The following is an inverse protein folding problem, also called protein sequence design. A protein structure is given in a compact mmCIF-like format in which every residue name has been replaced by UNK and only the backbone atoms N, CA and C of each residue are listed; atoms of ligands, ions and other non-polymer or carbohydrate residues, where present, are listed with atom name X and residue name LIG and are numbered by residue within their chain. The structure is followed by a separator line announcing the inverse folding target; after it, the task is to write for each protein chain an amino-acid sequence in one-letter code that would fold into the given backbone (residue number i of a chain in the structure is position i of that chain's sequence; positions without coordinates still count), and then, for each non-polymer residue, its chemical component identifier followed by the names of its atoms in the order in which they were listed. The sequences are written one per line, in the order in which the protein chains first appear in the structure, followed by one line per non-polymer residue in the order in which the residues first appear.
data_IF_834832396134
#
_entry.id   IF_834832396134
#
_cell.length_a   1.000
_cell.length_b   1.000
_cell.length_c   1.000
_cell.angle_alpha   90.00
_cell.angle_beta   90.00
_cell.angle_gamma   90.00
#
_symmetry.space_group_name_H-M   'P 1'
#
loop_
_entity.id
_entity.type
_entity.pdbx_description
1 polymer ?
#
# COMPACT_ATOMS: atom_id res chain seq x y z
N UNK A 1 16.35 -8.90 -9.74
CA UNK A 1 14.85 -9.44 -8.97
C UNK A 1 14.17 -8.21 -8.52
N UNK A 2 13.07 -8.40 -8.65
CA UNK A 2 11.85 -7.34 -7.78
C UNK A 2 12.53 -7.11 -6.61
N UNK A 3 12.69 -5.68 -5.91
CA UNK A 3 12.60 -5.48 -5.20
C UNK A 3 11.74 -5.97 -3.92
N UNK A 4 12.67 -7.07 -2.67
CA UNK A 4 11.37 -6.97 -1.34
C UNK A 4 10.40 -5.72 -0.82
N UNK A 5 9.82 -6.71 -0.05
CA UNK A 5 9.07 -4.77 0.56
C UNK A 5 10.50 -4.83 1.88
N UNK A 6 11.38 -5.48 2.68
CA UNK A 6 12.56 -4.73 3.44
C UNK A 6 13.34 -4.61 2.96
N UNK A 7 13.79 -4.23 1.34
CA UNK A 7 14.50 -3.72 0.46
C UNK A 7 14.49 -2.38 0.05
N UNK A 8 12.96 -2.22 -0.15
CA UNK A 8 12.24 -1.33 -0.70
C UNK A 8 11.94 -0.27 0.12
N UNK A 9 11.96 -0.85 1.71
CA UNK A 9 11.97 0.22 3.14
C UNK A 9 13.37 0.35 3.89
N UNK A 10 14.29 -0.06 3.43
CA UNK A 10 15.89 0.27 3.35
C UNK A 10 16.23 1.17 2.08
N UNK A 11 15.65 1.01 0.55
CA UNK A 11 15.79 2.01 -0.28
C UNK A 11 15.06 3.58 0.58
N UNK A 12 13.93 3.42 0.38
CA UNK A 12 13.15 4.82 0.99
C UNK A 12 14.08 5.39 2.63
N UNK A 13 14.58 4.21 3.51
CA UNK A 13 15.28 5.08 5.03
C UNK A 13 16.35 5.65 4.16
N UNK A 14 17.17 4.90 3.14
CA UNK A 14 18.53 5.27 2.81
C UNK A 14 18.65 7.01 1.45
N UNK A 15 17.39 6.96 1.03
CA UNK A 15 16.86 8.31 0.55
C UNK A 15 16.04 9.46 0.91
N UNK A 16 15.49 9.57 2.25
CA UNK A 16 14.75 10.10 2.82
C UNK A 16 15.12 10.50 4.23
N UNK A 17 16.34 10.92 4.42
CA UNK A 17 16.40 10.82 5.37
C UNK A 17 16.39 12.61 6.58
N UNK A 18 15.47 12.81 6.46
CA UNK A 18 14.81 14.80 7.01
C UNK A 18 14.33 13.57 8.13
N UNK A 19 14.49 14.10 9.42
CA UNK A 19 14.03 13.67 11.07
C UNK A 19 12.53 12.96 10.78
N UNK A 20 11.55 13.57 10.48
CA UNK A 20 10.56 13.28 10.05
C UNK A 20 10.02 11.89 9.44
N UNK A 21 11.11 12.09 7.96
CA UNK A 21 10.80 11.15 7.17
C UNK A 21 10.89 9.64 7.74
N UNK A 22 12.33 9.57 8.76
CA UNK A 22 12.88 8.54 9.46
C UNK A 22 11.93 8.17 10.49
N UNK A 23 11.39 9.23 11.01
CA UNK A 23 10.48 8.73 11.91
C UNK A 23 9.29 8.25 11.53
N UNK A 24 8.85 8.50 10.12
CA UNK A 24 7.23 8.19 9.79
C UNK A 24 8.00 6.33 9.14
N UNK A 25 9.20 6.45 8.62
CA UNK A 25 9.93 5.20 8.09
C UNK A 25 9.98 3.95 9.24
N UNK A 26 10.30 4.52 10.11
CA UNK A 26 10.47 4.04 11.69
C UNK A 26 9.07 3.48 12.62
N UNK A 27 7.77 4.08 12.22
CA UNK A 27 6.99 4.38 12.88
C UNK A 27 6.50 4.88 14.06
N UNK A 28 7.12 6.10 14.16
CA UNK A 28 7.60 7.13 15.41
C UNK A 28 6.69 8.19 14.74
N UNK A 29 6.37 8.71 16.40
CA UNK A 29 5.27 10.22 15.98
C UNK A 29 6.32 11.27 14.96
N UNK A 30 5.46 11.85 14.30
CA UNK A 30 6.66 12.52 12.90
C UNK A 30 4.88 13.93 13.27
N UNK A 31 5.59 14.65 12.36
CA UNK A 31 4.79 15.84 12.21
C UNK A 31 4.93 16.34 10.80
N UNK A 32 4.25 15.98 9.82
CA UNK A 32 4.16 16.15 8.29
C UNK A 32 4.23 17.26 7.84
N UNK A 33 3.93 18.50 8.28
CA UNK A 33 3.61 19.67 8.04
C UNK A 33 5.05 20.61 8.20
N UNK A 34 5.81 20.35 9.55
CA UNK A 34 7.05 20.72 9.62
C UNK A 34 7.68 19.94 9.03
N UNK A 35 8.03 19.42 8.36
CA UNK A 35 9.17 18.69 7.39
C UNK A 35 8.67 19.29 5.68
N UNK A 36 9.74 20.06 5.59
CA UNK A 36 9.65 20.56 4.07
C UNK A 36 10.17 19.65 3.21
N UNK A 37 10.89 18.72 3.10
CA UNK A 37 11.14 17.27 2.72
C UNK A 37 9.77 16.83 2.14
N UNK A 38 9.16 16.58 2.93
CA UNK A 38 7.57 15.91 3.21
C UNK A 38 6.42 16.82 2.03
N UNK A 39 6.42 17.92 2.18
CA UNK A 39 5.72 18.83 1.87
C UNK A 39 5.69 19.09 0.35
N UNK A 40 7.16 19.05 0.09
CA UNK A 40 7.28 18.78 -1.47
C UNK A 40 7.47 17.66 -2.28
N UNK A 41 7.64 16.61 -1.29
CA UNK A 41 7.22 14.94 -2.17
C UNK A 41 4.93 15.17 -1.95
N UNK A 42 5.11 15.66 -1.14
CA UNK A 42 3.25 15.39 -1.17
C UNK A 42 2.55 16.29 -2.22
N UNK A 43 3.41 17.71 -2.54
CA UNK A 43 3.10 18.43 -3.40
C UNK A 43 2.82 17.93 -4.98
N UNK A 44 4.18 17.35 -4.85
CA UNK A 44 4.62 16.85 -6.18
C UNK A 44 3.77 15.62 -6.49
N UNK A 45 3.48 14.82 -5.69
CA UNK A 45 2.54 13.65 -5.58
C UNK A 45 0.98 13.86 -5.83
N UNK A 46 0.74 14.93 -5.47
CA UNK A 46 -0.66 15.50 -5.98
C UNK A 46 -0.80 16.10 -7.13
N UNK A 47 0.30 16.94 -7.34
CA UNK A 47 0.34 17.32 -9.16
C UNK A 47 0.36 16.25 -10.20
N UNK A 48 1.35 15.23 -9.92
CA UNK A 48 1.30 14.09 -10.75
C UNK A 48 -0.21 13.20 -10.79
N UNK A 49 -0.47 13.19 -9.72
CA UNK A 49 -1.83 12.64 -9.51
C UNK A 49 -3.20 13.13 -10.29
N UNK A 50 -2.89 14.56 -9.85
CA UNK A 50 -4.24 15.42 -11.01
C UNK A 50 -3.62 14.97 -12.51
N UNK A 51 -2.78 15.05 -12.77
CA UNK A 51 -2.51 15.09 -14.20
C UNK A 51 -2.90 13.96 -14.58
N UNK A 52 -2.32 12.27 -14.40
CA UNK A 52 -2.56 10.96 -14.39
C UNK A 52 -4.65 11.27 -14.35
N UNK A 53 -5.24 11.85 -13.63
CA UNK A 53 -6.38 11.16 -13.35
C UNK A 53 -7.35 12.32 -14.94
N UNK A 54 -6.81 13.25 -15.44
CA UNK A 54 -7.49 14.25 -15.87
C UNK A 54 -6.83 13.67 -17.41
N UNK A 55 -5.96 12.88 -17.21
CA UNK A 55 -5.63 12.29 -18.56
C UNK A 55 -6.06 11.13 -18.53
N UNK A 56 -7.82 10.90 -19.88
CA UNK A 56 -7.87 9.91 -20.05
C UNK A 56 -7.57 9.91 -21.71
N UNK A 57 -7.32 8.40 -22.42
CA UNK A 57 -6.48 7.96 -23.69
C UNK A 57 -8.09 8.21 -25.01
N UNK A 58 -8.38 9.01 -25.79
CA UNK A 58 -9.39 8.98 -26.30
C UNK A 58 -9.46 7.83 -27.50
N UNK A 59 -9.95 6.80 -26.55
CA UNK A 59 -10.65 5.64 -27.11
C UNK A 59 -11.79 5.77 -28.04
N UNK A 60 -11.36 5.50 -29.40
CA UNK A 60 -12.56 4.80 -30.13
C UNK A 60 -12.75 3.05 -30.57
N UNK A 61 -14.19 3.01 -29.48
CA UNK A 61 -13.84 2.11 -29.11
C UNK A 61 -14.29 1.22 -30.19
N UNK A 62 -13.51 0.26 -30.68
CA UNK A 62 -13.71 -1.12 -31.51
C UNK A 62 -14.50 -2.54 -31.33
N UNK A 63 -15.46 -2.82 -31.79
CA UNK A 63 -16.11 -4.14 -31.17
C UNK A 63 -15.10 -4.88 -31.09
N UNK A 64 -14.84 -6.09 -29.96
CA UNK A 64 -14.02 -7.15 -29.63
C UNK A 64 -13.11 -5.87 -28.88
N UNK A 65 -12.95 -5.07 -28.28
CA UNK A 65 -12.50 -4.37 -27.54
C UNK A 65 -12.64 -5.03 -25.79
N UNK A 66 -13.27 -5.32 -25.53
CA UNK A 66 -14.12 -5.81 -24.25
C UNK A 66 -12.80 -7.09 -23.86
N UNK A 67 -12.14 -7.12 -23.48
CA UNK A 67 -10.89 -7.83 -22.68
C UNK A 67 -9.96 -7.45 -21.98
N UNK A 68 -9.53 -7.92 -21.07
CA UNK A 68 -8.39 -7.41 -20.29
C UNK A 68 -7.10 -7.69 -21.03
N UNK A 69 -6.83 -7.90 -22.59
CA UNK A 69 -5.62 -8.02 -23.19
C UNK A 69 -5.75 -6.83 -23.33
N UNK A 70 -6.53 -5.88 -23.30
CA UNK A 70 -6.98 -4.97 -24.72
C UNK A 70 -6.68 -3.57 -23.17
N UNK A 71 -6.40 -3.69 -22.20
CA UNK A 71 -6.27 -2.76 -21.18
C UNK A 71 -5.60 -1.77 -21.48
N UNK A 72 -3.87 -2.17 -21.88
CA UNK A 72 -3.13 -0.91 -23.02
C UNK A 72 -3.80 -0.06 -23.44
N UNK A 73 -4.26 -0.73 -24.54
CA UNK A 73 -4.93 -0.07 -25.81
C UNK A 73 -6.22 1.48 -25.26
N UNK A 74 -6.99 0.40 -23.98
CA UNK A 74 -8.13 1.19 -23.43
C UNK A 74 -8.00 2.35 -22.36
N UNK A 75 -6.88 2.00 -20.88
CA UNK A 75 -6.08 2.81 -21.12
C UNK A 75 -4.85 3.56 -20.69
N UNK A 76 -4.34 2.97 -21.52
CA UNK A 76 -2.87 3.64 -21.92
C UNK A 76 -2.42 4.32 -22.56
N UNK A 77 -1.35 4.88 -22.19
CA UNK A 77 -0.53 6.26 -23.64
C UNK A 77 0.69 6.42 -22.99
N UNK A 78 1.44 7.00 -23.54
CA UNK A 78 2.89 7.02 -23.24
C UNK A 78 3.08 8.64 -22.36
N UNK A 79 2.06 9.27 -22.15
CA UNK A 79 1.59 10.25 -21.07
C UNK A 79 1.76 9.44 -19.78
N UNK A 80 0.44 8.67 -19.66
CA UNK A 80 0.01 7.91 -18.57
C UNK A 80 1.40 7.42 -17.88
N UNK A 81 2.19 6.79 -19.01
CA UNK A 81 3.00 5.64 -18.18
C UNK A 81 4.42 6.44 -18.31
N UNK A 82 4.71 7.64 -18.68
CA UNK A 82 5.78 8.59 -18.31
C UNK A 82 5.17 9.53 -17.01
N UNK A 83 3.72 9.93 -16.63
CA UNK A 83 3.49 10.37 -15.51
C UNK A 83 3.12 9.29 -14.28
N UNK A 84 3.00 7.65 -14.04
CA UNK A 84 3.45 6.87 -13.43
C UNK A 84 4.85 6.40 -12.88
N UNK A 85 5.71 6.50 -14.04
CA UNK A 85 7.06 6.33 -13.70
C UNK A 85 7.32 7.39 -12.65
N UNK A 86 7.05 9.28 -13.29
CA UNK A 86 7.93 9.99 -12.18
C UNK A 86 6.33 9.79 -10.75
N UNK A 87 5.25 9.71 -10.74
CA UNK A 87 4.54 9.60 -9.52
C UNK A 87 5.25 8.37 -8.86
N UNK A 88 5.25 6.96 -9.44
CA UNK A 88 6.09 5.96 -8.59
C UNK A 88 7.86 5.91 -8.69
N UNK A 89 8.58 6.62 -9.12
CA UNK A 89 9.85 6.66 -8.89
C UNK A 89 10.50 5.31 -9.72
N UNK A 90 9.28 4.86 -11.17
CA UNK A 90 9.85 3.29 -11.71
C UNK A 90 9.92 3.66 -12.91
N UNK A 91 10.75 2.80 -13.25
CA UNK A 91 11.42 2.68 -15.25
C UNK A 91 9.57 2.75 -15.55
N UNK A 92 9.34 3.42 -17.03
CA UNK A 92 8.47 3.02 -17.46
C UNK A 92 8.15 2.06 -18.10
N UNK A 93 9.28 1.12 -18.09
CA UNK A 93 8.83 0.38 -19.06
C UNK A 93 7.96 -1.08 -18.02
N UNK A 94 7.95 -0.79 -16.34
CA UNK A 94 7.42 -1.68 -15.10
C UNK A 94 6.30 -1.07 -15.45
N UNK A 95 5.85 0.79 -15.60
CA UNK A 95 4.67 1.34 -15.50
C UNK A 95 3.54 0.71 -16.67
N UNK A 96 4.29 0.28 -18.02
CA UNK A 96 3.50 -0.29 -18.72
C UNK A 96 2.16 -1.66 -18.44
N UNK A 97 2.51 -1.96 -17.20
CA UNK A 97 1.91 -2.98 -16.79
C UNK A 97 1.33 -2.56 -15.47
N UNK A 98 0.74 -1.52 -15.48
CA UNK A 98 0.18 -0.76 -13.86
C UNK A 98 -1.22 -0.41 -14.75
N UNK A 99 -2.10 -0.50 -14.40
CA UNK A 99 -4.16 -0.56 -14.97
C UNK A 99 -4.58 0.42 -13.45
N UNK A 100 -4.61 1.51 -13.49
CA UNK A 100 -5.39 2.17 -12.92
C UNK A 100 -5.83 3.48 -13.29
N UNK A 101 -7.30 3.37 -13.33
CA UNK A 101 -8.27 4.01 -13.54
C UNK A 101 -8.08 5.41 -13.14
N UNK A 102 -8.57 5.38 -11.71
CA UNK A 102 -8.16 6.50 -10.95
C UNK A 102 -7.24 6.21 -9.47
N UNK A 103 -6.22 7.42 -8.97
CA UNK A 103 -6.10 7.10 -8.04
C UNK A 103 -5.73 8.51 -7.35
N UNK A 104 -5.63 8.65 -5.98
CA UNK A 104 -5.05 9.38 -5.16
C UNK A 104 -4.00 8.55 -3.92
N UNK A 105 -2.81 9.59 -4.39
CA UNK A 105 -1.80 8.88 -3.55
C UNK A 105 -1.47 10.04 -2.19
N UNK A 106 -0.78 9.74 -0.99
CA UNK A 106 -0.15 11.13 -0.63
C UNK A 106 1.36 11.23 -0.82
N UNK A 107 2.41 10.14 -0.89
CA UNK A 107 3.48 10.51 -1.19
C UNK A 107 4.36 10.45 -3.08
N UNK A 108 2.91 8.98 -3.44
CA UNK A 108 3.85 8.39 -4.73
C UNK A 108 4.51 7.16 -4.71
N UNK A 109 5.43 7.88 -4.12
CA UNK A 109 7.32 7.47 -4.25
C UNK A 109 7.77 6.21 -3.02
N UNK A 110 6.21 6.21 -2.09
CA UNK A 110 6.67 5.15 -1.38
C UNK A 110 5.60 3.63 -1.54
N UNK A 111 5.05 3.64 -2.64
CA UNK A 111 4.59 2.29 -3.24
C UNK A 111 5.59 1.70 -3.90
N UNK A 112 5.50 0.14 -4.12
CA UNK A 112 6.27 -0.63 -4.95
C UNK A 112 5.21 -1.40 -5.53
N UNK A 113 4.97 -1.43 -6.89
CA UNK A 113 4.58 -2.39 -7.29
C UNK A 113 5.68 -3.70 -7.99
N UNK A 114 5.34 -4.86 -7.89
CA UNK A 114 6.12 -5.71 -7.91
C UNK A 114 6.19 -6.25 -9.15
N UNK A 115 7.33 -5.88 -10.38
CA UNK A 115 6.81 -6.70 -11.53
C UNK A 115 6.59 -7.53 -11.84
N UNK A 116 6.27 -8.49 -12.82
CA UNK A 116 6.32 -9.57 -13.26
C UNK A 116 6.68 -9.95 -14.48
N UNK A 117 7.71 -10.92 -14.68
CA UNK A 117 8.46 -11.27 -15.89
C UNK A 117 7.88 -12.12 -16.75
N UNK A 118 7.15 -13.32 -16.08
CA UNK A 118 6.46 -14.88 -16.45
C UNK A 118 5.03 -14.70 -16.78
N UNK A 119 4.06 -13.38 -16.67
CA UNK A 119 2.99 -13.00 -16.92
C UNK A 119 3.16 -11.67 -17.47
N UNK A 120 3.54 -11.61 -19.09
CA UNK A 120 3.62 -10.42 -19.60
C UNK A 120 2.53 -9.27 -20.02
N UNK A 121 1.59 -9.52 -19.95
CA UNK A 121 0.34 -8.55 -19.97
C UNK A 121 -0.12 -7.91 -18.85
N UNK A 122 -0.65 -8.47 -17.79
CA UNK A 122 -0.66 -7.27 -16.39
C UNK A 122 -0.07 -7.76 -15.21
N UNK A 123 0.35 -6.70 -14.70
CA UNK A 123 1.02 -6.75 -13.15
C UNK A 123 0.33 -6.08 -12.80
N UNK A 124 -0.83 -5.47 -12.56
CA UNK A 124 -1.63 -4.60 -11.50
C UNK A 124 -3.09 -4.35 -12.25
N UNK A 125 -4.05 -4.03 -11.40
CA UNK A 125 -5.22 -3.54 -11.98
C UNK A 125 -6.05 -2.89 -11.12
N UNK A 126 -6.36 -1.75 -11.07
CA UNK A 126 -7.21 -1.26 -10.06
C UNK A 126 -8.67 -0.24 -11.00
N UNK A 127 -9.46 -0.66 -10.52
CA UNK A 127 -10.32 0.26 -10.86
C UNK A 127 -10.77 1.57 -10.36
N UNK A 128 -11.36 2.18 -10.53
CA UNK A 128 -11.55 3.86 -10.30
C UNK A 128 -12.15 3.59 -8.62
N UNK A 129 -11.58 5.13 -7.97
CA UNK A 129 -11.23 5.81 -6.62
C UNK A 129 -10.27 4.85 -6.04
N UNK A 130 -9.55 4.24 -6.38
CA UNK A 130 -7.88 3.51 -5.89
C UNK A 130 -7.18 5.33 -5.05
N UNK A 131 -7.42 4.79 -3.49
CA UNK A 131 -6.55 5.97 -2.25
C UNK A 131 -5.39 4.89 -1.55
N UNK A 132 -4.66 5.54 -1.99
CA UNK A 132 -3.16 4.51 -1.26
C UNK A 132 -2.53 5.74 -0.67
N UNK A 133 -2.78 6.18 0.93
CA UNK A 133 -1.93 7.01 1.88
C UNK A 133 -0.58 6.37 2.19
N UNK A 134 0.27 7.07 1.41
CA UNK A 134 1.66 6.03 1.66
C UNK A 134 2.71 6.81 2.51
N UNK A 135 2.17 6.98 3.94
CA UNK A 135 3.26 7.51 4.99
C UNK A 135 4.40 6.91 5.35
N UNK A 136 4.33 5.67 5.16
CA UNK A 136 5.33 4.31 4.96
C UNK A 136 4.95 3.40 3.82
N UNK A 137 5.96 2.84 3.69
CA UNK A 137 6.74 1.72 2.30
C UNK A 137 4.95 1.33 2.54
N UNK A 138 4.16 1.13 0.82
CA UNK A 138 2.98 0.14 0.41
C UNK A 138 3.98 -0.86 -0.18
N UNK A 139 3.78 -2.25 -0.62
CA UNK A 139 4.19 -2.88 -1.40
C UNK A 139 3.15 -3.70 -1.66
N UNK A 140 3.02 -3.80 -3.45
CA UNK A 140 2.12 -4.67 -3.63
C UNK A 140 2.49 -5.92 -4.69
N UNK A 141 2.36 -6.69 -4.28
CA UNK A 141 2.79 -7.79 -5.33
C UNK A 141 1.97 -8.05 -6.39
N UNK A 142 2.58 -8.86 -7.44
CA UNK A 142 1.96 -9.11 -8.85
C UNK A 142 0.82 -9.70 -8.94
N UNK A 143 0.40 -9.99 -10.09
CA UNK A 143 -1.26 -10.55 -10.40
C UNK A 143 -2.35 -9.98 -9.38
N UNK A 144 -1.96 -8.64 -9.04
CA UNK A 144 -3.45 -8.12 -7.59
C UNK A 144 -4.03 -7.88 -8.60
N UNK A 145 -5.39 -7.40 -8.22
CA UNK A 145 -6.52 -6.88 -8.61
C UNK A 145 -7.48 -6.48 -7.80
N UNK A 146 -7.54 -5.05 -7.94
CA UNK A 146 -8.46 -4.17 -7.26
C UNK A 146 -9.53 -3.45 -7.42
N UNK A 147 -10.62 -4.15 -6.64
CA UNK A 147 -12.34 -3.36 -7.28
C UNK A 147 -12.64 -1.76 -6.90
N UNK A 148 -13.28 -1.23 -7.68
CA UNK A 148 -13.85 0.10 -7.07
C UNK A 148 -13.64 0.38 -5.87
N UNK A 149 -13.04 1.98 -5.66
CA UNK A 149 -13.24 2.59 -4.31
C UNK A 149 -12.39 2.06 -3.51
N UNK A 150 -11.04 0.85 -3.41
CA UNK A 150 -10.14 0.54 -2.56
C UNK A 150 -9.33 1.70 -2.06
N UNK A 151 -9.43 1.44 -0.32
CA UNK A 151 -8.80 2.14 0.35
C UNK A 151 -7.48 1.58 1.05
N UNK A 152 -6.16 2.11 0.92
CA UNK A 152 -5.02 1.26 1.80
C UNK A 152 -4.38 2.86 2.35
N UNK A 153 -4.44 2.11 3.47
CA UNK A 153 -3.42 3.36 4.59
C UNK A 153 -2.81 2.84 5.53
N UNK A 154 -1.15 3.21 5.52
CA UNK A 154 -0.24 3.42 5.73
C UNK A 154 -0.07 4.53 7.12
N UNK A 155 -1.09 5.34 6.89
CA UNK A 155 -1.04 6.57 7.81
C UNK A 155 -2.29 6.24 9.09
N UNK A 156 -1.84 6.68 10.15
CA UNK A 156 -2.62 6.99 11.41
C UNK A 156 -2.40 7.75 12.31
N UNK A 157 -3.42 8.12 13.37
CA UNK A 157 -3.21 8.86 14.46
C UNK A 157 -3.62 8.45 15.48
N UNK A 158 -2.93 8.66 16.45
CA UNK A 158 -2.77 8.34 18.07
C UNK A 158 -4.80 8.14 18.34
N UNK A 159 -5.28 7.37 19.12
CA UNK A 159 -6.18 7.32 20.25
C UNK A 159 -6.00 8.20 21.25
N UNK A 160 -4.73 8.78 21.66
CA UNK A 160 -4.87 9.63 22.78
C UNK A 160 -5.06 10.97 21.94
N UNK A 161 -6.09 11.88 23.06
CA UNK A 161 -6.25 13.61 22.86
C UNK A 161 -5.09 14.30 22.96
N UNK A 162 -4.29 14.06 23.81
CA UNK A 162 -3.27 14.81 24.16
C UNK A 162 -2.16 14.78 23.06
N UNK A 163 -1.89 13.44 22.56
CA UNK A 163 -1.13 13.37 21.20
C UNK A 163 -1.67 14.03 20.00
N UNK A 164 -3.00 13.90 19.83
CA UNK A 164 -3.54 14.39 18.66
C UNK A 164 -3.55 15.94 18.72
N UNK A 165 -4.16 16.69 19.95
CA UNK A 165 -3.47 18.06 20.09
C UNK A 165 -1.70 18.42 19.77
N UNK A 166 -0.89 17.43 19.51
CA UNK A 166 0.20 17.54 18.98
C UNK A 166 0.33 17.62 17.61
N UNK A 167 -0.89 17.53 16.85
CA UNK A 167 -0.58 17.38 15.16
C UNK A 167 0.28 16.74 14.90
N UNK A 168 0.35 15.22 15.86
CA UNK A 168 1.30 14.42 14.96
C UNK A 168 0.45 13.19 14.12
N UNK A 169 1.37 12.49 14.03
CA UNK A 169 1.10 11.28 12.55
C UNK A 169 1.72 10.49 13.10
N UNK A 170 1.45 9.08 13.11
CA UNK A 170 1.85 7.66 13.06
C UNK A 170 1.67 6.76 11.49
N UNK A 171 2.37 6.55 11.06
CA UNK A 171 2.84 5.35 9.65
C UNK A 171 3.15 3.99 9.74
N UNK A 172 3.12 2.84 9.58
CA UNK A 172 3.52 1.60 9.56
C UNK A 172 2.69 0.79 8.18
N UNK A 173 4.21 0.46 7.70
CA UNK A 173 4.01 -0.39 6.30
C UNK A 173 2.88 -1.05 6.00
N UNK A 174 2.57 -1.43 4.81
CA UNK A 174 1.42 -2.11 4.20
C UNK A 174 2.22 -3.02 3.16
N UNK A 175 1.61 -4.19 3.30
CA UNK A 175 2.37 -5.22 2.30
C UNK A 175 0.93 -6.25 1.54
N UNK A 176 1.00 -6.19 0.22
CA UNK A 176 -0.14 -6.95 -0.50
C UNK A 176 0.71 -8.00 -0.60
N UNK A 177 0.40 -9.39 -0.91
CA UNK A 177 1.39 -10.38 -1.47
C UNK A 177 0.96 -10.42 -2.84
N UNK A 178 1.03 -11.84 -3.58
CA UNK A 178 0.81 -11.95 -5.22
C UNK A 178 -0.03 -12.52 -5.43
N UNK A 179 -1.21 -12.38 -6.83
CA UNK A 179 -2.26 -13.07 -6.83
C UNK A 179 -3.54 -12.60 -5.79
N UNK A 180 -3.81 -11.65 -4.91
CA UNK A 180 -4.46 -11.22 -4.69
C UNK A 180 -5.57 -10.62 -5.16
N UNK A 181 -7.04 -10.73 -5.07
CA UNK A 181 -8.30 -10.06 -5.42
C UNK A 181 -8.64 -9.19 -4.21
N UNK A 182 -9.06 -7.95 -4.05
CA UNK A 182 -9.43 -6.44 -3.29
C UNK A 182 -10.76 -6.40 -3.69
N UNK A 183 -11.76 -6.79 -3.11
CA UNK A 183 -13.24 -5.95 -3.63
C UNK A 183 -13.00 -4.63 -3.11
N UNK A 184 -14.20 -4.26 -4.04
CA UNK A 184 -14.74 -3.04 -3.96
C UNK A 184 -15.34 -2.07 -2.87
N UNK A 185 -14.84 -0.91 -2.30
CA UNK A 185 -14.77 -0.15 -1.08
C UNK A 185 -14.55 -0.95 0.16
N UNK A 186 -13.52 -1.71 -0.19
CA UNK A 186 -12.05 -2.27 0.63
C UNK A 186 -11.28 -1.24 1.53
N UNK A 187 -11.75 -1.25 2.73
CA UNK A 187 -10.79 -0.73 3.78
C UNK A 187 -9.87 -0.96 4.42
N UNK A 188 -8.36 -1.11 3.91
CA UNK A 188 -7.08 -1.84 4.78
C UNK A 188 -6.53 -0.71 5.27
N UNK A 189 -7.19 -0.73 6.84
CA UNK A 189 -6.73 -0.05 8.34
C UNK A 189 -5.46 -0.47 8.76
N UNK A 190 -4.61 0.40 8.91
CA UNK A 190 -3.35 0.03 9.96
C UNK A 190 -4.44 0.67 11.40
N UNK A 191 -4.60 -0.33 12.42
CA UNK A 191 -5.34 0.04 13.55
C UNK A 191 -4.75 -0.30 14.75
N UNK A 192 -3.39 0.48 14.96
CA UNK A 192 -2.86 0.23 16.36
C UNK A 192 -3.51 1.25 17.17
N UNK A 193 -4.20 1.21 18.48
CA UNK A 193 -4.67 1.43 19.27
C UNK A 193 -3.69 1.63 20.02
N UNK A 194 -3.00 2.77 20.03
CA UNK A 194 -2.00 3.75 20.67
C UNK A 194 -2.83 4.55 22.01
N UNK A 195 -3.14 3.79 23.10
CA UNK A 195 -3.67 3.92 24.31
C UNK A 195 -2.55 3.99 25.34
N UNK A 196 -2.04 5.29 25.90
CA UNK A 196 -1.35 4.70 26.96
C UNK A 196 -1.76 3.96 28.15
N UNK A 197 -3.04 3.71 27.86
CA UNK A 197 -3.36 3.31 28.93
C UNK A 197 -4.23 1.83 29.22
N UNK A 198 -4.06 1.57 28.14
CA UNK A 198 -4.02 -0.10 27.98
C UNK A 198 -3.20 -0.61 28.25
N UNK A 199 -3.64 -1.38 29.24
CA UNK A 199 -2.61 -2.49 30.44
C UNK A 199 -1.31 -3.32 29.41
N UNK A 200 -1.09 -3.29 28.38
CA UNK A 200 -0.38 -4.20 27.61
C UNK A 200 1.23 -2.80 27.33
N UNK A 201 0.88 -1.39 27.89
CA UNK A 201 1.88 -0.56 27.53
C UNK A 201 2.84 0.04 29.16
N UNK A 202 2.58 -0.87 29.90
CA UNK A 202 3.41 -0.51 31.19
C UNK A 202 4.20 -2.27 31.69
N UNK A 203 5.25 -2.34 31.07
CA UNK A 203 5.90 -3.23 31.66
C UNK A 203 7.23 -2.96 30.61
N UNK A 204 8.53 -2.94 31.39
CA UNK A 204 10.20 -2.50 30.63
C UNK A 204 10.03 -1.36 31.25
N UNK A 205 9.98 -0.77 32.02
CA UNK A 205 11.32 0.07 33.19
C UNK A 205 11.69 -0.49 33.93
N UNK A 206 13.02 -0.93 34.00
CA UNK A 206 14.20 -1.27 34.68
C UNK A 206 14.11 -3.05 34.78
N UNK A 207 15.21 -3.34 34.12
CA UNK A 207 16.09 -5.11 34.94
C UNK A 207 15.16 -5.92 34.46
N UNK A 208 15.07 -6.67 33.47
CA UNK A 208 15.28 -8.15 33.21
C UNK A 208 15.80 -8.30 31.85
N UNK A 209 16.90 -8.78 31.77
CA UNK A 209 18.02 -9.78 30.52
C UNK A 209 17.08 -10.41 30.12
N UNK A 210 17.48 -10.76 28.33
CA UNK A 210 17.57 -11.69 27.65
C UNK A 210 16.08 -12.05 27.24
N UNK A 211 15.36 -12.26 26.47
CA UNK A 211 14.32 -13.00 25.94
C UNK A 211 12.80 -12.38 26.08
N UNK A 212 12.46 -12.59 24.67
CA UNK A 212 11.23 -12.30 24.48
C UNK A 212 11.08 -10.47 24.41
N UNK A 213 11.51 -9.92 22.81
CA UNK A 213 11.25 -9.01 22.12
C UNK A 213 10.37 -9.64 20.81
N UNK A 214 9.34 -10.10 20.67
CA UNK A 214 8.95 -10.35 19.24
C UNK A 214 7.50 -10.22 19.00
N UNK A 215 6.65 -9.63 19.85
CA UNK A 215 5.14 -9.57 19.83
C UNK A 215 4.34 -8.41 19.55
N UNK A 216 5.03 -7.45 19.36
CA UNK A 216 4.71 -5.67 18.99
C UNK A 216 4.74 -4.97 18.25
N UNK A 217 5.40 -5.60 17.08
CA UNK A 217 5.59 -4.86 15.64
C UNK A 217 4.62 -5.22 15.05
N UNK A 218 4.11 -4.90 13.88
CA UNK A 218 3.53 -5.40 12.98
C UNK A 218 3.85 -5.59 11.99
N UNK A 219 4.96 -6.86 12.33
CA UNK A 219 6.02 -6.91 11.48
C UNK A 219 5.67 -7.62 10.38
N UNK A 220 5.20 -7.37 9.08
CA UNK A 220 5.01 -8.41 7.55
C UNK A 220 6.74 -8.74 7.67
N UNK A 221 7.32 -9.76 8.20
CA UNK A 221 8.36 -10.56 8.11
C UNK A 221 7.66 -11.66 7.77
N UNK A 222 6.63 -11.96 6.77
CA UNK A 222 6.96 -13.52 6.17
C UNK A 222 6.59 -12.92 4.81
N UNK A 223 7.37 -13.40 3.76
CA UNK A 223 6.72 -13.44 2.22
C UNK A 223 5.39 -13.87 1.83
N UNK A 224 5.11 -13.32 0.91
CA UNK A 224 3.72 -14.47 0.19
C UNK A 224 2.54 -14.31 1.01
N UNK A 225 1.42 -13.21 1.19
CA UNK A 225 0.23 -13.17 1.02
C UNK A 225 -0.12 -13.72 -0.97
N UNK A 226 0.00 -15.21 -0.56
CA UNK A 226 -0.76 -15.36 -2.20
C UNK A 226 -2.09 -15.67 -1.98
N UNK A 227 -2.92 -15.05 -2.89
CA UNK A 227 -4.13 -15.92 -3.35
C UNK A 227 -5.53 -15.33 -2.89
N UNK A 228 -5.30 -14.28 -1.82
CA UNK A 228 -6.29 -14.09 -0.73
C UNK A 228 -7.04 -13.16 -1.62
N UNK A 229 -8.70 -13.16 -1.12
CA UNK A 229 -9.74 -12.24 -1.44
C UNK A 229 -10.03 -11.77 0.02
N UNK A 230 -10.49 -10.79 -0.93
CA UNK A 230 -10.96 -10.25 0.51
C UNK A 230 -12.42 -9.33 -0.41
N UNK A 231 -13.83 -9.71 0.29
CA UNK A 231 -14.69 -9.45 0.42
C UNK A 231 -15.12 -7.73 0.02
N UNK A 232 -15.85 -7.14 -1.20
CA UNK A 232 -16.56 -5.36 -0.90
C UNK A 232 -16.51 -5.08 0.37
N UNK A 233 -16.21 -4.10 0.57
CA UNK A 233 -16.96 -3.37 1.90
C UNK A 233 -16.09 -4.05 3.30
N UNK A 234 -15.13 -4.76 3.16
CA UNK A 234 -14.86 -5.42 4.70
C UNK A 234 -13.89 -4.33 4.75
N UNK A 235 -13.19 -4.61 6.06
CA UNK A 235 -12.76 -3.85 6.80
C UNK A 235 -11.29 -4.78 7.29
N UNK A 236 -10.19 -4.10 7.02
CA UNK A 236 -9.35 -5.14 7.27
C UNK A 236 -7.94 -4.42 8.37
N UNK A 237 -7.66 -4.70 9.51
CA UNK A 237 -7.10 -4.44 10.35
C UNK A 237 -6.22 -5.02 10.98
N UNK A 238 -5.69 -5.94 10.39
CA UNK A 238 -4.11 -6.55 10.84
C UNK A 238 -4.45 -7.95 9.28
N UNK A 239 -3.02 -8.66 10.15
CA UNK A 239 -2.81 -9.83 9.34
C UNK A 239 -3.97 -10.90 8.76
N UNK A 240 -3.61 -10.94 7.71
CA UNK A 240 -4.88 -11.87 6.56
C UNK A 240 -3.66 -12.85 6.33
N UNK A 241 -3.94 -14.36 6.31
CA UNK A 241 -3.19 -15.49 6.26
C UNK A 241 -3.10 -15.89 4.69
N UNK A 242 -2.26 -15.91 4.04
CA UNK A 242 -2.23 -16.48 2.34
C UNK A 242 -3.66 -17.60 2.19
N UNK A 243 -4.13 -17.58 0.81
CA UNK A 243 -5.43 -18.58 0.36
C UNK A 243 -6.43 -18.52 1.40
N UNK A 244 -6.81 -17.79 1.40
CA UNK A 244 -8.29 -17.29 2.46
C UNK A 244 -8.97 -16.32 1.98
N UNK A 245 -10.50 -16.47 2.17
CA UNK A 245 -11.68 -15.23 1.80
C UNK A 245 -11.70 -14.55 3.35
N UNK A 246 -11.54 -13.22 2.74
CA UNK A 246 -12.12 -12.45 4.40
C UNK A 246 -13.15 -11.53 3.68
N UNK A 247 -14.19 -11.71 4.52
CA UNK A 247 -15.27 -10.67 4.59
C UNK A 247 -15.82 -10.06 5.90
N UNK A 248 -16.60 -8.84 6.22
CA UNK A 248 -16.93 -8.42 6.89
C UNK A 248 -16.38 -6.85 7.73
N UNK A 249 -17.07 -6.38 8.58
CA UNK A 249 -16.47 -5.43 9.27
C UNK A 249 -16.32 -5.46 10.84
N UNK A 250 -15.39 -5.68 11.58
CA UNK A 250 -13.92 -5.99 11.19
C UNK A 250 -14.07 -7.41 10.24
N UNK A 251 -12.92 -7.35 9.58
CA UNK A 251 -12.97 -8.48 8.52
C UNK A 251 -12.37 -9.89 9.19
N UNK A 252 -12.83 -11.07 8.80
CA UNK A 252 -13.16 -12.22 9.12
C UNK A 252 -12.70 -13.26 7.95
N UNK A 253 -11.84 -14.17 8.60
CA UNK A 253 -12.11 -15.50 7.56
C UNK A 253 -13.58 -16.62 7.38
N UNK A 254 -13.61 -16.07 6.11
CA UNK A 254 -15.01 -16.84 5.74
C UNK A 254 -14.78 -18.58 4.68
N UNK A 255 -13.78 -18.40 4.42
CA UNK A 255 -13.47 -19.53 3.74
C UNK A 255 -11.73 -19.89 3.35
N UNK A 256 -11.40 -20.80 3.48
CA UNK A 256 -10.14 -21.47 3.28
C UNK A 256 -10.06 -21.70 1.74
N UNK A 257 -9.18 -21.12 0.94
CA UNK A 257 -8.89 -21.69 -0.95
C UNK A 257 -7.68 -22.56 -1.16
N UNK A 258 -8.26 -23.80 -1.99
CA UNK A 258 -6.80 -24.54 -2.54
C UNK A 258 -5.88 -23.40 -3.00
N UNK A 259 -4.99 -23.03 -2.92
CA UNK A 259 -3.59 -22.52 -3.36
C UNK A 259 -2.54 -23.48 -3.42
N UNK A 260 -1.40 -22.99 -4.59
CA UNK A 260 0.14 -23.13 -3.66
C UNK A 260 0.32 -23.15 -2.82
N UNK A 261 0.90 -24.16 -1.57
CA UNK A 261 1.41 -24.24 -0.62
C UNK A 261 2.71 -22.57 -0.63
N UNK A 262 2.61 -22.17 0.02
CA UNK A 262 3.85 -21.11 0.41
C UNK A 262 4.74 -22.30 0.76
N UNK A 263 5.63 -22.48 -0.57
CA UNK A 263 6.54 -23.11 -0.41
C UNK A 263 8.21 -22.00 0.84
N UNK A 264 8.20 -22.95 1.83
CA UNK A 264 8.83 -22.02 3.25
C UNK A 264 10.17 -21.95 2.19
#
# INVERSE_FOLDING_TARGET
MPLTAEEFMQKLKSKYTSPHFQKALNGEAYKSLEDTEMVKVKKRARQLTHKYNIQLPPVEYQEGMSSLKNLPEIYGSEEHYKTLSELFDKPIEECKTLYIETIQVDHGVFINFEGCKLHKEINFYANYGLVILDCSAVHIGNGCSFGPSVHIYSAGHSTDVEERKKDVQRANPVTIGRDCWIGGHVVSLFLHCFDKHSQSCRALSHHAQLEMVSEFILTLFAYTILGVTVAAGAVVRGNVPANVVVAGNPARIIKHLKGPQVLA
#
